data_IF_336116947897
#
_entry.id   IF_336116947897
#
_cell.length_a   1.000
_cell.length_b   1.000
_cell.length_c   1.000
_cell.angle_alpha   90.00
_cell.angle_beta   90.00
_cell.angle_gamma   90.00
#
_symmetry.space_group_name_H-M   'P 1'
#
loop_
_entity.id
_entity.type
_entity.pdbx_description
1 polymer ?
#
# COMPACT_ATOMS: atom_id res chain seq x y z
N UNK A 1 -11.06 -23.07 0.02
CA UNK A 1 -10.35 -21.61 0.11
C UNK A 1 -12.12 -20.79 -0.09
N UNK A 2 -12.46 -20.14 0.42
CA UNK A 2 -13.53 -19.21 0.34
C UNK A 2 -12.69 -18.26 -0.66
N UNK A 3 -13.18 -17.99 -2.14
CA UNK A 3 -13.44 -17.51 -2.72
C UNK A 3 -13.59 -15.76 -2.61
N UNK A 4 -12.49 -15.04 -2.95
CA UNK A 4 -13.14 -13.64 -2.43
C UNK A 4 -13.92 -13.36 -3.66
N UNK A 5 -14.90 -12.26 -3.31
CA UNK A 5 -16.18 -11.94 -4.35
C UNK A 5 -15.29 -10.39 -4.88
N UNK A 6 -15.67 -10.85 -6.69
CA UNK A 6 -15.09 -10.37 -7.03
C UNK A 6 -16.09 -8.99 -7.10
N UNK A 7 -15.89 -7.72 -6.97
CA UNK A 7 -16.26 -6.44 -6.66
C UNK A 7 -15.64 -5.27 -7.93
N UNK A 8 -16.87 -4.79 -8.40
CA UNK A 8 -17.08 -3.84 -9.41
C UNK A 8 -16.99 -2.60 -8.77
N UNK A 9 -15.92 -1.59 -9.44
CA UNK A 9 -15.96 -0.24 -8.94
C UNK A 9 -15.39 0.80 -9.94
N UNK A 10 -15.56 1.76 -10.19
CA UNK A 10 -13.88 2.85 -10.85
C UNK A 10 -14.03 2.02 -12.19
N UNK A 11 -14.62 1.57 -12.71
CA UNK A 11 -14.67 0.78 -14.08
C UNK A 11 -14.00 -0.81 -14.23
N UNK A 12 -13.06 -0.58 -13.29
CA UNK A 12 -12.51 -2.31 -13.11
C UNK A 12 -13.67 -3.37 -12.25
N UNK A 13 -13.05 -4.25 -12.12
CA UNK A 13 -13.97 -5.71 -12.06
C UNK A 13 -12.63 -6.47 -11.00
N UNK A 14 -12.66 -5.62 -9.76
CA UNK A 14 -11.53 -6.01 -8.69
C UNK A 14 -11.79 -7.89 -8.59
N UNK A 15 -10.53 -8.23 -8.43
CA UNK A 15 -10.89 -9.86 -7.07
C UNK A 15 -10.70 -10.20 -6.28
N UNK A 16 -11.25 -8.52 -5.18
CA UNK A 16 -11.49 -8.24 -3.91
C UNK A 16 -12.08 -7.60 -3.10
N UNK A 17 -12.79 -7.40 -2.53
CA UNK A 17 -13.47 -6.00 -1.88
C UNK A 17 -12.27 -5.55 -0.96
N UNK A 18 -11.18 -5.54 -0.41
CA UNK A 18 -10.14 -5.15 -0.66
C UNK A 18 -9.08 -4.70 -1.19
N UNK A 19 -9.07 -5.16 -2.52
CA UNK A 19 -8.25 -4.16 -3.74
C UNK A 19 -9.23 -2.95 -4.17
N UNK A 20 -10.36 -3.15 -4.24
CA UNK A 20 -12.02 -2.23 -4.57
C UNK A 20 -11.57 -1.01 -3.75
N UNK A 21 -11.41 -1.25 -2.19
CA UNK A 21 -10.87 -0.29 -1.00
C UNK A 21 -9.82 0.43 -1.55
N UNK A 22 -8.82 -0.40 -1.64
CA UNK A 22 -7.51 0.63 -2.08
C UNK A 22 -7.90 1.25 -3.77
N UNK A 23 -8.66 1.27 -4.33
CA UNK A 23 -8.84 1.81 -5.24
C UNK A 23 -9.54 3.01 -4.94
N UNK A 24 -10.43 3.20 -4.14
CA UNK A 24 -11.44 4.02 -3.38
C UNK A 24 -10.32 5.35 -2.67
N UNK A 25 -9.33 4.09 -1.82
CA UNK A 25 -7.95 5.01 -1.37
C UNK A 25 -7.41 6.22 -2.13
N UNK A 26 -6.59 5.15 -3.38
CA UNK A 26 -6.74 6.15 -4.44
C UNK A 26 -7.40 7.43 -5.20
N UNK A 27 -8.50 7.03 -5.21
CA UNK A 27 -9.64 7.96 -6.14
C UNK A 27 -9.93 8.98 -4.91
N UNK A 28 -9.41 8.79 -3.50
CA UNK A 28 -9.93 10.30 -2.67
C UNK A 28 -9.12 10.79 -2.20
N UNK A 29 -7.43 10.13 -2.95
CA UNK A 29 -6.35 11.15 -2.79
C UNK A 29 -6.22 12.07 -3.88
N UNK A 30 -6.85 11.93 -5.61
CA UNK A 30 -6.46 11.63 -6.30
C UNK A 30 -5.29 11.28 -7.30
N UNK A 31 -4.97 10.19 -6.50
CA UNK A 31 -3.89 9.11 -7.36
C UNK A 31 -4.45 8.69 -8.57
N UNK A 32 -3.90 8.41 -9.78
CA UNK A 32 -4.17 7.80 -10.94
C UNK A 32 -4.10 6.63 -10.82
N UNK A 33 -4.44 5.11 -10.79
CA UNK A 33 -4.12 3.71 -10.89
C UNK A 33 -4.85 3.19 -11.96
N UNK A 34 -3.46 2.44 -12.53
CA UNK A 34 -3.95 0.64 -13.24
C UNK A 34 -4.29 -0.16 -12.54
N UNK A 35 -5.23 -0.59 -13.27
CA UNK A 35 -5.48 -2.19 -11.92
C UNK A 35 -5.20 -3.07 -12.72
N UNK A 36 -4.19 -4.18 -12.68
CA UNK A 36 -4.07 -5.07 -13.08
C UNK A 36 -3.13 -5.17 -14.54
N UNK A 37 -2.40 -3.94 -14.75
CA UNK A 37 -1.78 -3.22 -16.22
C UNK A 37 -1.47 -4.51 -17.20
N UNK A 38 -0.43 -5.12 -16.40
CA UNK A 38 0.30 -6.31 -17.16
C UNK A 38 0.73 -7.05 -16.27
N UNK A 39 1.00 -8.21 -16.70
CA UNK A 39 2.07 -9.27 -16.25
C UNK A 39 3.21 -9.59 -16.78
N UNK A 40 4.16 -10.20 -15.24
CA UNK A 40 5.35 -10.21 -15.58
C UNK A 40 6.13 -11.69 -15.86
N UNK A 41 6.62 -12.27 -16.20
CA UNK A 41 7.42 -13.40 -16.37
C UNK A 41 8.62 -13.14 -15.16
N UNK A 42 8.69 -13.75 -14.06
CA UNK A 42 9.30 -13.88 -13.00
C UNK A 42 10.38 -15.29 -13.09
N UNK A 43 11.15 -15.58 -13.40
CA UNK A 43 12.03 -16.62 -13.65
C UNK A 43 11.00 -17.85 -14.08
N UNK A 44 10.40 -17.72 -15.04
CA UNK A 44 9.42 -18.69 -15.66
C UNK A 44 7.81 -19.06 -14.54
N UNK A 45 7.95 -17.96 -13.64
CA UNK A 45 6.37 -18.00 -13.15
C UNK A 45 5.95 -16.44 -13.29
N UNK A 46 4.60 -16.41 -14.03
CA UNK A 46 3.85 -15.24 -14.23
C UNK A 46 2.93 -14.78 -12.97
N UNK A 47 3.89 -13.38 -12.88
CA UNK A 47 2.90 -12.10 -12.01
C UNK A 47 2.71 -11.44 -12.15
N UNK A 48 1.23 -11.39 -11.68
CA UNK A 48 0.25 -9.89 -11.95
C UNK A 48 -0.18 -9.05 -10.91
N UNK A 49 0.79 -7.86 -10.55
CA UNK A 49 0.74 -7.52 -9.35
C UNK A 49 -0.85 -6.31 -9.55
N UNK A 50 -1.29 -6.02 -8.82
CA UNK A 50 -2.46 -5.64 -8.11
C UNK A 50 -2.70 -4.16 -9.45
N UNK A 51 -2.14 -3.15 -8.95
CA UNK A 51 -1.68 -1.53 -9.02
C UNK A 51 -0.64 -1.01 -9.52
N UNK A 52 -0.50 -0.13 -10.53
CA UNK A 52 0.75 0.47 -11.30
C UNK A 52 -0.01 1.84 -10.29
N UNK A 53 0.86 2.47 -10.44
CA UNK A 53 0.45 4.07 -9.35
C UNK A 53 1.73 4.97 -10.91
N UNK A 54 0.94 5.47 -11.94
CA UNK A 54 1.62 6.49 -12.78
C UNK A 54 2.61 7.40 -12.83
N UNK A 55 1.76 7.80 -11.73
CA UNK A 55 2.32 9.24 -11.79
C UNK A 55 3.72 9.61 -10.73
N UNK A 56 3.81 8.51 -9.73
CA UNK A 56 4.95 8.01 -8.86
C UNK A 56 6.00 7.21 -9.40
N UNK A 57 5.30 6.48 -10.62
CA UNK A 57 5.92 5.47 -11.04
C UNK A 57 6.68 4.23 -10.36
N UNK A 58 5.71 3.54 -9.82
CA UNK A 58 5.50 2.69 -8.69
C UNK A 58 4.62 1.51 -8.61
N UNK A 59 4.70 0.24 -8.13
CA UNK A 59 3.31 -0.72 -7.65
C UNK A 59 3.15 -1.03 -6.93
N UNK A 60 1.43 -1.00 -6.55
CA UNK A 60 1.09 -1.00 -5.57
C UNK A 60 0.36 -2.60 -5.41
N UNK A 61 0.79 -3.42 -4.25
CA UNK A 61 0.40 -5.08 -3.94
C UNK A 61 -0.69 -5.00 -2.64
N UNK A 62 -1.65 -5.76 -2.69
CA UNK A 62 -2.59 -5.55 -1.83
C UNK A 62 -2.64 -7.51 -1.26
N UNK A 63 -2.04 -7.37 -0.08
CA UNK A 63 -2.03 -8.51 0.56
C UNK A 63 -3.33 -9.36 1.75
N UNK A 64 -3.92 -10.54 1.74
CA UNK A 64 -4.68 -10.18 2.91
C UNK A 64 -4.05 -10.44 4.21
N UNK A 65 -4.59 -10.82 5.24
CA UNK A 65 -4.35 -11.25 6.71
C UNK A 65 -3.15 -12.28 6.75
N UNK A 66 -2.09 -12.28 7.02
CA UNK A 66 -1.53 -13.60 7.15
C UNK A 66 -2.19 -14.89 8.00
N UNK A 67 -3.18 -14.69 8.45
CA UNK A 67 -3.81 -16.21 8.66
C UNK A 67 -4.49 -16.74 7.62
N UNK A 68 -4.69 -16.16 6.23
CA UNK A 68 -5.26 -16.44 5.25
C UNK A 68 -4.39 -17.52 4.27
N UNK A 69 -3.23 -17.29 4.30
CA UNK A 69 -1.99 -18.06 3.00
C UNK A 69 -1.01 -18.67 3.75
N UNK A 70 -1.18 -19.78 3.85
CA UNK A 70 -0.51 -21.18 4.82
C UNK A 70 0.55 -21.31 3.42
N UNK A 71 0.96 -20.06 2.73
CA UNK A 71 2.09 -20.48 1.53
C UNK A 71 2.96 -19.35 1.85
N UNK A 72 3.30 -18.37 3.20
CA UNK A 72 3.73 -17.46 3.03
C UNK A 72 5.27 -17.36 2.38
N UNK A 73 6.06 -18.25 2.53
CA UNK A 73 7.48 -17.91 1.87
C UNK A 73 6.91 -18.02 0.32
N UNK A 74 6.34 -18.85 -0.74
CA UNK A 74 6.42 -18.90 -1.82
C UNK A 74 5.80 -17.45 -2.97
N UNK A 75 4.76 -17.26 -1.82
CA UNK A 75 4.50 -15.72 -2.02
C UNK A 75 5.09 -14.78 -1.71
N UNK A 76 5.75 -14.82 -1.31
CA UNK A 76 6.73 -13.63 -0.85
C UNK A 76 7.93 -13.70 -1.70
N UNK A 77 8.50 -15.03 -2.24
CA UNK A 77 9.78 -14.80 -3.05
C UNK A 77 9.20 -14.71 -4.20
N UNK A 78 8.04 -15.01 -4.76
CA UNK A 78 7.73 -13.99 -6.11
C UNK A 78 7.41 -12.71 -6.24
N UNK A 79 6.95 -12.06 -5.19
CA UNK A 79 6.74 -10.75 -4.45
C UNK A 79 8.77 -10.26 -5.21
N UNK A 80 9.36 -11.00 -4.08
CA UNK A 80 10.44 -10.69 -4.23
C UNK A 80 11.24 -10.54 -5.61
N UNK A 81 11.00 -11.57 -6.16
CA UNK A 81 11.76 -11.96 -7.41
C UNK A 81 11.03 -10.82 -8.83
N UNK A 82 9.58 -10.56 -8.41
CA UNK A 82 9.31 -9.45 -8.97
C UNK A 82 9.87 -8.23 -9.04
N UNK A 83 10.11 -8.07 -7.94
CA UNK A 83 10.74 -6.63 -7.64
C UNK A 83 12.07 -6.36 -7.99
N UNK A 84 12.61 -7.78 -8.06
CA UNK A 84 14.29 -7.36 -8.30
C UNK A 84 14.06 -7.19 -9.82
N UNK A 85 13.41 -7.70 -10.64
CA UNK A 85 13.24 -7.60 -12.24
C UNK A 85 12.51 -6.06 -12.76
N UNK A 86 11.83 -5.41 -11.75
CA UNK A 86 10.94 -4.22 -12.45
C UNK A 86 12.01 -2.91 -11.97
N UNK A 87 12.77 -2.99 -10.89
CA UNK A 87 13.89 -2.46 -10.70
C UNK A 87 12.66 -0.93 -10.04
N UNK A 88 12.21 -0.91 -9.65
CA UNK A 88 10.77 0.19 -9.06
C UNK A 88 10.08 0.03 -8.03
N UNK A 89 10.05 0.83 -6.76
CA UNK A 89 9.41 0.73 -5.75
C UNK A 89 7.98 -0.23 -5.95
N UNK A 90 7.90 -0.92 -4.98
CA UNK A 90 7.27 -1.76 -4.77
C UNK A 90 6.04 -1.72 -3.42
N UNK A 91 5.09 -0.74 -3.04
CA UNK A 91 4.18 -0.71 -1.82
C UNK A 91 3.34 -2.07 -1.45
N UNK A 92 3.36 -2.61 -0.50
CA UNK A 92 3.02 -3.80 -0.12
C UNK A 92 1.70 -3.34 0.76
N UNK A 93 0.64 -2.99 0.64
CA UNK A 93 -0.51 -3.56 1.74
C UNK A 93 -1.36 -4.49 1.87
N UNK A 94 -1.00 -4.55 3.86
CA UNK A 94 -1.27 -5.91 4.64
C UNK A 94 -2.41 -5.84 5.21
N UNK A 95 -3.50 -6.30 4.91
CA UNK A 95 -4.75 -7.14 5.92
C UNK A 95 -5.51 -5.84 5.89
N UNK A 96 -6.35 -5.72 6.82
CA UNK A 96 -7.44 -4.82 6.96
C UNK A 96 -7.17 -3.39 6.65
N UNK A 97 -7.87 -2.53 6.11
CA UNK A 97 -7.45 -1.21 6.33
C UNK A 97 -7.84 -0.38 7.17
N UNK A 98 -6.93 -0.01 8.23
CA UNK A 98 -6.73 0.25 9.63
C UNK A 98 -6.90 2.17 9.49
N UNK A 99 -8.25 2.81 10.08
CA UNK A 99 -8.20 3.71 10.23
C UNK A 99 -7.26 4.58 11.08
N UNK A 100 -6.35 5.45 10.78
CA UNK A 100 -5.40 6.06 11.83
C UNK A 100 -6.09 6.69 13.46
N UNK A 101 -5.98 6.47 13.97
CA UNK A 101 -6.06 7.21 15.50
C UNK A 101 -5.89 8.58 15.77
N UNK A 102 -6.54 9.85 15.59
CA UNK A 102 -6.10 10.96 15.21
C UNK A 102 -6.26 11.52 17.03
N UNK A 103 -6.16 10.95 17.90
CA UNK A 103 -6.93 11.12 19.38
C UNK A 103 -5.41 11.11 19.90
N UNK A 104 -4.75 12.31 20.51
CA UNK A 104 -3.52 12.50 21.69
C UNK A 104 -4.03 11.34 22.83
N UNK A 105 -3.37 10.51 22.76
CA UNK A 105 -2.72 9.19 24.13
C UNK A 105 -2.13 10.58 25.52
N UNK A 106 -2.54 10.63 26.24
CA UNK A 106 -2.73 11.48 27.49
C UNK A 106 -1.16 10.73 27.94
N UNK A 107 -0.10 11.35 27.84
CA UNK A 107 1.20 10.93 28.25
C UNK A 107 2.02 10.87 27.41
N UNK A 108 1.82 10.85 25.78
CA UNK A 108 2.51 10.47 24.64
C UNK A 108 2.56 11.67 24.09
N UNK A 109 3.93 12.75 24.00
CA UNK A 109 3.89 13.30 23.06
C UNK A 109 4.93 12.62 21.75
N UNK A 110 3.75 12.65 20.79
CA UNK A 110 4.57 12.04 19.60
C UNK A 110 5.22 13.27 18.92
N UNK A 111 6.34 13.52 18.77
CA UNK A 111 7.01 14.53 17.89
C UNK A 111 5.64 14.85 16.56
N UNK A 112 5.15 15.95 16.95
CA UNK A 112 4.58 16.74 15.78
C UNK A 112 5.77 16.80 14.04
N UNK A 113 5.53 16.59 13.28
CA UNK A 113 6.33 16.47 12.05
C UNK A 113 7.43 16.10 11.74
N UNK A 114 7.95 15.17 10.96
CA UNK A 114 9.16 14.96 10.02
C UNK A 114 9.11 16.07 10.03
N UNK A 115 10.04 17.27 10.17
CA UNK A 115 10.26 18.51 9.41
C UNK A 115 10.51 18.20 7.95
N UNK A 116 10.29 18.21 7.10
CA UNK A 116 10.71 18.54 5.26
C UNK A 116 9.65 16.94 4.84
N UNK A 117 8.81 16.21 5.05
CA UNK A 117 8.00 15.17 4.33
C UNK A 117 7.13 16.24 4.03
N UNK A 118 7.41 16.42 2.56
CA UNK A 118 5.98 16.60 2.00
C UNK A 118 4.99 15.24 1.52
N UNK A 119 3.93 15.45 1.81
CA UNK A 119 2.39 14.81 1.66
C UNK A 119 2.78 13.85 0.31
N UNK A 120 2.51 14.74 -0.30
CA UNK A 120 2.51 14.94 -2.01
C UNK A 120 3.06 13.25 -2.44
N UNK A 121 4.25 13.66 -1.77
CA UNK A 121 5.24 12.37 -1.95
C UNK A 121 4.85 11.16 -1.51
N UNK A 122 3.74 10.45 -0.80
CA UNK A 122 3.08 9.62 -0.60
C UNK A 122 3.11 8.77 -1.91
N UNK A 123 4.07 7.43 -1.55
CA UNK A 123 4.17 6.18 -2.46
C UNK A 123 4.62 7.24 -3.63
N UNK A 124 5.90 7.88 -3.92
CA UNK A 124 6.66 8.14 -4.54
C UNK A 124 8.27 7.87 -3.67
N UNK A 125 9.21 7.77 -4.35
CA UNK A 125 10.89 7.50 -4.56
C UNK A 125 10.86 8.09 -2.83
N UNK A 126 11.42 6.96 -1.98
CA UNK A 126 11.30 7.28 -0.67
C UNK A 126 12.66 8.66 -0.72
N UNK A 127 13.44 8.58 -1.90
CA UNK A 127 14.55 9.25 -1.67
C UNK A 127 14.15 10.82 -1.99
N UNK A 128 13.01 10.98 -3.03
CA UNK A 128 12.72 11.97 -3.13
C UNK A 128 11.98 12.74 -1.48
N UNK A 129 10.90 12.05 -1.32
CA UNK A 129 10.32 12.34 0.17
C UNK A 129 11.57 12.64 1.39
N UNK A 130 12.38 11.77 1.39
CA UNK A 130 13.59 12.09 2.17
C UNK A 130 14.73 12.47 1.65
N UNK A 131 15.32 13.56 1.26
CA UNK A 131 16.39 13.91 0.49
C UNK A 131 17.35 13.78 1.82
N UNK A 132 18.60 13.17 1.26
CA UNK A 132 20.07 13.17 2.11
C UNK A 132 20.09 11.42 3.22
N UNK A 133 18.54 11.21 2.91
CA UNK A 133 18.54 9.60 3.38
C UNK A 133 19.14 8.61 2.68
N UNK A 134 19.65 7.36 3.01
CA UNK A 134 19.94 6.29 2.29
C UNK A 134 19.25 5.26 2.58
N UNK A 135 18.15 4.79 1.93
CA UNK A 135 17.56 3.41 1.75
C UNK A 135 18.19 2.72 1.01
N UNK A 136 18.79 1.34 1.72
CA UNK A 136 18.80 0.78 0.92
C UNK A 136 18.30 0.26 -0.01
N UNK A 137 18.78 -0.40 -1.41
CA UNK A 137 17.71 -0.97 -2.64
C UNK A 137 17.24 -2.06 -2.06
N UNK A 138 16.37 -2.22 -1.17
CA UNK A 138 15.22 -2.80 -2.20
C UNK A 138 14.06 -2.09 -2.21
N UNK A 139 13.73 -1.86 -3.48
CA UNK A 139 12.63 -2.17 -4.31
C UNK A 139 10.97 -2.46 -3.65
N UNK A 140 11.17 -3.03 -2.36
CA UNK A 140 9.65 -3.17 -1.40
C UNK A 140 9.58 -2.47 -0.47
N UNK A 141 8.37 -1.69 -0.11
CA UNK A 141 8.34 -0.72 1.52
C UNK A 141 6.49 -1.19 1.49
N UNK A 142 6.60 -1.64 2.94
CA UNK A 142 5.19 -1.63 3.52
C UNK A 142 4.69 -0.55 3.62
N UNK A 143 3.10 -0.70 3.75
CA UNK A 143 2.56 0.71 3.88
C UNK A 143 1.37 0.14 4.52
N UNK A 144 1.90 0.15 6.10
CA UNK A 144 0.73 -0.34 7.43
C UNK A 144 0.30 0.91 8.37
N UNK A 145 -0.58 1.01 8.58
CA UNK A 145 -1.29 2.13 9.73
C UNK A 145 -0.47 1.14 10.67
N UNK A 146 0.34 1.77 11.30
CA UNK A 146 0.96 1.35 12.52
C UNK A 146 0.28 1.84 14.26
N UNK A 147 -0.65 1.31 14.71
CA UNK A 147 -0.57 1.56 16.18
C UNK A 147 -1.46 2.77 16.58
N UNK A 148 -2.00 3.48 15.48
CA UNK A 148 -2.76 4.64 15.95
C UNK A 148 -2.10 5.89 14.98
N UNK A 149 -0.59 6.05 14.55
CA UNK A 149 -0.68 7.44 14.08
C UNK A 149 0.57 7.73 13.50
N UNK A 150 1.16 6.29 12.87
CA UNK A 150 2.07 6.63 11.31
C UNK A 150 1.12 5.41 9.80
N UNK A 151 1.33 5.65 9.08
CA UNK A 151 1.70 4.77 8.08
C UNK A 151 3.31 4.73 8.22
N UNK A 152 3.23 3.05 8.24
CA UNK A 152 4.46 2.74 8.64
C UNK A 152 5.57 2.46 6.93
N UNK A 153 6.45 2.85 6.34
CA UNK A 153 7.35 2.40 5.55
C UNK A 153 8.55 2.15 6.29
N UNK A 154 8.45 0.34 5.98
CA UNK A 154 9.30 -0.26 6.44
C UNK A 154 10.35 -0.63 5.04
N UNK A 155 11.50 -0.47 4.73
CA UNK A 155 12.10 -0.99 4.35
C UNK A 155 12.26 -2.67 4.58
N UNK A 156 13.05 -3.81 3.54
CA UNK A 156 12.85 -4.81 4.24
C UNK A 156 14.30 -4.84 5.26
N UNK A 157 15.05 -4.41 5.17
CA UNK A 157 16.32 -4.08 5.71
C UNK A 157 16.34 -3.48 7.00
N UNK A 158 15.75 -2.34 6.64
CA UNK A 158 16.04 -1.35 7.79
C UNK A 158 14.55 -0.73 8.80
N UNK A 159 14.93 0.04 9.57
CA UNK A 159 14.16 0.74 10.45
C UNK A 159 12.93 1.12 10.33
N UNK A 160 11.72 0.95 10.81
CA UNK A 160 10.27 1.41 10.58
C UNK A 160 10.42 3.14 10.90
N UNK A 161 10.22 3.79 9.92
CA UNK A 161 9.95 4.99 9.94
C UNK A 161 8.53 5.37 9.95
N UNK A 162 7.88 6.41 11.35
CA UNK A 162 6.81 6.71 11.35
C UNK A 162 6.14 8.24 10.81
N UNK A 163 5.06 8.30 9.41
CA UNK A 163 4.99 8.81 8.62
C UNK A 163 3.85 10.15 9.43
N UNK A 164 3.91 11.63 8.86
CA UNK A 164 2.95 12.38 9.24
C UNK A 164 1.48 11.80 8.88
N UNK A 165 0.54 11.54 9.33
CA UNK A 165 -0.93 11.69 8.85
C UNK A 165 -1.40 13.00 8.52
N UNK A 166 -1.78 13.24 7.26
CA UNK A 166 -2.34 14.51 6.74
C UNK A 166 -4.02 14.31 7.24
N UNK A 167 -4.85 15.00 7.46
CA UNK A 167 -6.54 14.94 7.33
C UNK A 167 -6.95 14.24 5.90
N UNK A 168 -6.18 14.92 4.68
CA UNK A 168 -6.63 14.09 3.19
C UNK A 168 -5.99 12.49 3.10
N UNK A 169 -5.15 12.16 3.75
CA UNK A 169 -4.42 10.73 4.43
C UNK A 169 -5.69 10.46 5.10
N UNK A 170 -5.97 10.09 6.35
CA UNK A 170 -7.08 10.31 7.02
C UNK A 170 -8.39 9.85 6.60
N UNK A 171 -9.19 10.84 5.85
CA UNK A 171 -10.24 10.97 4.98
C UNK A 171 -10.19 9.41 3.85
N UNK A 172 -8.81 9.72 3.16
CA UNK A 172 -8.74 8.47 2.48
C UNK A 172 -8.82 6.92 2.73
N UNK A 173 -8.05 6.80 4.11
CA UNK A 173 -8.47 5.89 5.11
C UNK A 173 -9.66 5.28 5.82
N UNK A 174 -10.52 6.04 5.34
CA UNK A 174 -11.91 6.61 6.47
C UNK A 174 -12.76 6.00 5.35
N UNK A 175 -12.69 6.76 3.99
CA UNK A 175 -13.41 6.45 2.59
C UNK A 175 -13.28 5.07 2.59
N UNK A 176 -12.14 4.48 2.11
CA UNK A 176 -11.47 3.37 1.85
C UNK A 176 -12.16 1.92 2.73
N UNK A 177 -12.43 2.43 4.34
CA UNK A 177 -12.81 1.50 5.02
C UNK A 177 -14.07 1.22 5.81
N UNK A 178 -14.82 2.43 4.68
CA UNK A 178 -16.37 2.69 5.34
C UNK A 178 -16.79 2.15 3.82
N UNK A 179 -16.28 2.35 2.65
CA UNK A 179 -16.58 1.94 1.22
C UNK A 179 -17.42 0.26 1.38
N UNK A 180 -18.75 0.57 0.76
CA UNK A 180 -20.05 -0.41 0.58
C UNK A 180 -19.88 -0.75 -0.98
N UNK A 181 -19.68 -2.28 -1.55
CA UNK A 181 -19.78 -2.23 -3.50
C UNK A 181 -21.27 -3.13 -2.97
N UNK A 182 -22.40 -2.82 -4.01
CA UNK A 182 -23.26 -3.86 -4.60
C UNK A 182 -22.98 -4.68 -4.88
N UNK A 183 -23.61 -6.09 -4.40
CA UNK A 183 -23.93 -7.57 -5.24
C UNK A 183 -24.52 -6.89 -6.22
N UNK A 184 -24.25 -7.11 -7.44
CA UNK A 184 -24.94 -7.51 -8.79
C UNK A 184 -25.21 -9.50 -8.04
N UNK A 185 -26.27 -9.67 -7.91
CA UNK A 185 -26.61 -11.13 -7.44
C UNK A 185 -27.28 -11.69 -8.78
#
# INVERSE_FOLDING_TARGET
>A
MVKAIETEYDGYRFRSRLEARWAVFFNTLGIPYEYEKEGFDTNGTWYLPDFFLPEQDCWYEVKGSYASTGLMWDEWARLFDFCQQIQKWVYVAHGEIQVPVTESVPGFNFPSTIDGFDPSLLLDDPHKAYPGRKFPEPFMMWVQPSGGRSIRIISSMERSEDHVITPKIIDAYKAARQARFEHRS
#
